data_IF_084394848880
#
_entry.id   IF_084394848880
#
_cell.length_a   1.000
_cell.length_b   1.000
_cell.length_c   1.000
_cell.angle_alpha   90.00
_cell.angle_beta   90.00
_cell.angle_gamma   90.00
#
_symmetry.space_group_name_H-M   'P 1'
#
loop_
_entity.id
_entity.type
_entity.pdbx_description
1 polymer ?
#
# COMPACT_ATOMS: atom_id res chain seq x y z
N UNK A 1 2.80 9.48 -20.44
CA UNK A 1 2.85 9.37 -18.60
C UNK A 1 1.83 10.55 -17.60
N UNK A 2 2.30 11.71 -18.83
CA UNK A 2 1.61 12.80 -17.68
C UNK A 2 0.41 12.80 -16.71
N UNK A 3 -0.48 12.50 -17.38
CA UNK A 3 -1.83 11.96 -16.61
C UNK A 3 -1.85 10.94 -15.55
N UNK A 4 -0.59 10.00 -15.04
CA UNK A 4 -0.45 9.32 -13.96
C UNK A 4 0.98 9.78 -12.93
N UNK A 5 1.28 10.57 -14.03
CA UNK A 5 1.96 11.48 -12.71
C UNK A 5 1.68 12.77 -11.89
N UNK A 6 -0.01 13.20 -12.20
CA UNK A 6 -0.20 14.10 -11.81
C UNK A 6 -1.39 13.04 -10.48
N UNK A 7 -1.68 12.20 -11.35
CA UNK A 7 -2.50 11.07 -9.84
C UNK A 7 -1.32 11.19 -8.93
N UNK A 8 -0.31 10.37 -9.15
CA UNK A 8 1.10 10.09 -8.25
C UNK A 8 1.07 11.40 -7.65
N UNK A 9 0.95 12.49 -8.08
CA UNK A 9 1.33 14.04 -7.30
C UNK A 9 -0.13 14.61 -6.46
N UNK A 10 -0.88 14.05 -6.71
CA UNK A 10 -2.26 14.55 -5.79
C UNK A 10 -2.20 12.98 -4.49
N UNK A 11 -2.19 12.05 -4.65
CA UNK A 11 -2.18 10.10 -3.82
C UNK A 11 -0.87 10.97 -3.17
N UNK A 12 -0.20 11.24 -2.88
CA UNK A 12 1.07 11.45 -2.29
C UNK A 12 1.15 12.82 -1.60
N UNK A 13 0.31 13.77 -1.70
CA UNK A 13 0.27 15.14 -1.56
C UNK A 13 -1.05 15.63 -1.36
N UNK A 14 -2.29 15.23 -1.85
CA UNK A 14 -3.31 15.72 -1.44
C UNK A 14 -4.18 14.62 -1.17
N UNK A 15 -3.89 13.32 -0.89
CA UNK A 15 -4.54 12.47 -0.21
C UNK A 15 -5.29 12.15 0.99
N UNK A 16 -6.81 12.14 1.19
CA UNK A 16 -7.75 12.43 2.44
C UNK A 16 -7.38 11.31 3.66
N UNK A 17 -6.55 10.37 3.12
CA UNK A 17 -6.21 9.39 4.23
C UNK A 17 -5.09 9.63 5.19
N UNK A 18 -4.34 10.93 4.67
CA UNK A 18 -2.93 11.39 5.28
C UNK A 18 -1.95 10.65 4.56
N UNK A 19 -0.41 11.05 5.31
CA UNK A 19 0.46 10.27 4.82
C UNK A 19 0.87 9.06 5.74
N UNK A 20 0.67 8.84 6.70
CA UNK A 20 0.59 7.55 7.70
C UNK A 20 0.07 6.09 6.72
N UNK A 21 -1.24 6.54 6.93
CA UNK A 21 -2.18 5.29 5.66
C UNK A 21 -2.13 5.13 4.33
N UNK A 22 -1.74 6.39 3.59
CA UNK A 22 -0.93 5.93 2.28
C UNK A 22 -0.08 5.56 2.48
N UNK A 23 0.91 5.83 3.12
CA UNK A 23 2.44 4.80 2.80
C UNK A 23 1.76 3.17 3.21
N UNK A 24 0.90 2.78 4.20
CA UNK A 24 0.47 1.96 4.44
C UNK A 24 -0.39 1.45 3.41
N UNK A 25 -1.07 1.39 2.71
CA UNK A 25 -1.50 1.26 1.47
C UNK A 25 -0.52 0.85 0.11
N UNK A 26 0.34 1.74 -0.01
CA UNK A 26 1.42 1.53 -0.68
C UNK A 26 2.54 0.39 -0.01
N UNK A 27 2.55 -0.07 0.77
CA UNK A 27 3.28 -1.25 1.52
C UNK A 27 2.69 -2.84 1.01
N UNK A 28 1.32 -2.80 1.63
CA UNK A 28 0.62 -3.52 0.80
C UNK A 28 0.57 -3.85 -0.72
N UNK A 29 0.25 -2.99 -1.13
CA UNK A 29 0.44 -2.79 -2.65
C UNK A 29 1.98 -3.57 -3.04
N UNK A 30 2.60 -3.02 -2.86
CA UNK A 30 4.22 -3.24 -3.15
C UNK A 30 4.57 -4.80 -2.63
N UNK A 31 4.02 -5.21 -1.57
CA UNK A 31 3.92 -7.00 -1.34
C UNK A 31 3.26 -7.64 -2.02
N UNK A 32 2.01 -6.82 -2.63
CA UNK A 32 1.40 -7.97 -3.70
C UNK A 32 1.47 -8.03 -4.88
N UNK A 33 2.51 -7.17 -5.17
CA UNK A 33 3.35 -7.26 -6.83
C UNK A 33 4.74 -7.89 -6.22
N UNK A 34 5.23 -7.88 -4.72
CA UNK A 34 6.39 -8.17 -4.51
C UNK A 34 7.32 -7.14 -5.14
N UNK A 35 7.24 -5.82 -5.22
CA UNK A 35 7.90 -5.27 -5.59
C UNK A 35 9.25 -4.24 -5.02
N UNK A 36 10.32 -4.29 -5.01
CA UNK A 36 11.47 -4.03 -4.47
C UNK A 36 11.82 -2.62 -4.69
N UNK A 37 11.84 -1.82 -5.66
CA UNK A 37 11.70 -0.35 -5.85
C UNK A 37 10.73 0.23 -5.21
N UNK A 38 9.33 -0.07 -5.05
CA UNK A 38 8.44 0.73 -4.11
C UNK A 38 8.80 0.04 -2.51
N UNK A 39 9.02 -0.88 -2.27
CA UNK A 39 9.67 -1.51 -1.21
C UNK A 39 10.18 -0.66 -0.01
N UNK A 40 11.80 -0.52 -0.69
CA UNK A 40 12.62 0.04 -0.72
C UNK A 40 12.64 1.80 -0.32
N UNK A 41 11.77 2.60 -1.01
CA UNK A 41 11.60 3.74 -1.14
C UNK A 41 10.66 4.15 0.14
N UNK A 42 9.59 3.16 0.15
CA UNK A 42 8.18 3.31 1.17
C UNK A 42 8.19 2.89 2.37
N UNK A 43 8.79 1.87 2.64
CA UNK A 43 8.66 1.30 3.89
C UNK A 43 9.96 2.19 5.27
N UNK A 44 10.98 2.95 4.96
CA UNK A 44 11.21 3.53 5.82
C UNK A 44 10.54 5.18 5.76
N UNK A 45 9.73 5.17 4.95
CA UNK A 45 8.89 6.41 5.47
C UNK A 45 7.53 6.13 5.85
N UNK A 46 6.63 4.98 5.71
CA UNK A 46 5.75 4.25 6.81
C UNK A 46 6.26 4.20 8.07
N UNK A 47 7.31 3.74 8.28
CA UNK A 47 7.90 4.02 9.85
C UNK A 47 7.98 5.59 10.42
N UNK A 48 8.45 6.11 9.85
CA UNK A 48 8.68 7.66 10.42
C UNK A 48 7.12 8.24 10.16
N UNK A 49 6.77 7.86 9.24
CA UNK A 49 4.93 8.47 9.75
C UNK A 49 3.79 7.79 10.96
N UNK A 50 4.68 6.28 11.37
CA UNK A 50 4.18 6.05 12.85
C UNK A 50 3.31 4.38 12.41
N UNK A 51 3.44 4.22 11.12
CA UNK A 51 3.40 2.45 10.64
C UNK A 51 4.23 2.10 11.44
N UNK A 52 3.85 0.80 12.49
CA UNK A 52 4.69 0.25 13.47
C UNK A 52 5.60 -1.31 12.69
N UNK A 53 6.72 -1.25 13.34
CA UNK A 53 7.99 -1.85 12.96
C UNK A 53 7.09 -3.03 12.94
N UNK A 54 6.64 -4.01 13.60
CA UNK A 54 6.23 -5.01 13.92
C UNK A 54 4.90 -5.12 12.47
N UNK A 55 4.20 -4.43 11.94
CA UNK A 55 3.49 -4.08 10.69
C UNK A 55 4.14 -4.63 9.52
N UNK A 56 4.99 -3.26 9.87
CA UNK A 56 5.82 -3.73 8.10
C UNK A 56 6.62 -4.76 7.98
N UNK A 57 6.96 -5.65 9.46
CA UNK A 57 7.69 -6.69 8.95
C UNK A 57 6.45 -7.52 8.92
N UNK A 58 5.41 -7.80 9.10
CA UNK A 58 4.47 -8.66 8.72
C UNK A 58 4.34 -8.32 7.49
N UNK A 59 4.14 -7.10 6.67
CA UNK A 59 3.54 -6.99 5.36
C UNK A 59 5.15 -7.66 4.87
N UNK A 60 6.43 -7.12 5.42
CA UNK A 60 7.68 -7.62 4.14
C UNK A 60 7.30 -9.42 4.52
N UNK A 61 7.15 -10.11 4.93
CA UNK A 61 7.21 -11.20 4.88
C UNK A 61 5.75 -11.95 4.64
N UNK A 62 5.05 -11.22 3.93
CA UNK A 62 3.55 -11.51 3.39
C UNK A 62 3.16 -12.38 4.76
N UNK A 63 2.84 -11.82 5.84
CA UNK A 63 1.93 -11.96 6.55
C UNK A 63 0.82 -11.54 6.88
N UNK A 64 -0.26 -11.70 7.82
CA UNK A 64 -1.10 -10.54 7.70
C UNK A 64 -0.88 -9.69 9.93
N UNK A 65 -0.81 -8.68 9.60
CA UNK A 65 -0.31 -8.27 10.62
C UNK A 65 -1.53 -8.20 11.76
N UNK A 66 -0.93 -8.24 12.97
CA UNK A 66 -1.35 -8.24 14.27
C UNK A 66 -1.63 -7.21 14.94
N UNK A 67 -2.37 -7.11 15.82
CA UNK A 67 -2.78 -5.85 16.87
C UNK A 67 -2.66 -4.83 16.39
N UNK A 68 -3.23 -4.83 14.63
CA UNK A 68 -3.42 -3.08 14.14
C UNK A 68 -4.57 -2.14 14.49
N UNK A 69 -3.61 -0.97 14.76
CA UNK A 69 -4.75 -0.05 14.95
C UNK A 69 -5.75 -0.37 14.21
N UNK A 70 -7.30 0.54 14.49
CA UNK A 70 -8.36 0.11 13.82
C UNK A 70 -8.49 0.86 12.32
N UNK A 71 -7.97 2.01 12.12
CA UNK A 71 -7.93 2.21 10.96
C UNK A 71 -7.00 1.34 9.60
N UNK A 72 -5.99 1.16 10.69
CA UNK A 72 -4.89 0.04 9.58
C UNK A 72 -5.66 -0.98 9.88
N UNK A 73 -6.45 -1.26 10.23
CA UNK A 73 -7.26 -3.00 10.08
C UNK A 73 -7.87 -3.01 9.30
N UNK A 74 -9.22 -1.95 8.84
CA UNK A 74 -9.65 -1.28 8.04
C UNK A 74 -9.19 -1.28 6.78
N UNK A 75 -8.03 -0.57 6.63
CA UNK A 75 -7.22 -0.63 5.11
C UNK A 75 -6.90 -1.67 4.75
N UNK A 76 -6.37 -2.60 5.63
CA UNK A 76 -5.84 -3.39 5.08
C UNK A 76 -6.87 -4.55 4.63
N UNK A 77 -7.94 -4.58 5.67
CA UNK A 77 -8.67 -5.64 5.25
C UNK A 77 -9.42 -5.03 3.58
N UNK A 78 -9.08 -3.77 3.47
CA UNK A 78 -10.14 -3.39 2.38
C UNK A 78 -8.76 -3.46 1.19
N UNK A 79 -7.86 -3.02 1.48
CA UNK A 79 -6.56 -3.31 0.22
C UNK A 79 -6.72 -4.84 -0.02
N UNK A 80 -6.32 -5.67 0.90
CA UNK A 80 -6.33 -7.31 1.00
C UNK A 80 -7.44 -8.08 0.04
N UNK A 81 -8.78 -7.59 0.14
CA UNK A 81 -9.74 -7.92 -0.32
C UNK A 81 -9.96 -7.37 -1.59
N UNK A 82 -9.76 -5.83 -2.26
CA UNK A 82 -9.41 -5.80 -3.35
C UNK A 82 -8.63 -6.40 -4.66
N UNK A 83 -7.45 -6.74 -3.85
CA UNK A 83 -6.26 -7.12 -4.49
C UNK A 83 -6.83 -8.80 -4.75
N UNK A 84 -7.23 -9.83 -3.65
CA UNK A 84 -7.31 -11.48 -3.78
C UNK A 84 -9.03 -11.01 -4.24
N UNK A 85 -10.17 -10.68 -4.40
CA UNK A 85 -11.51 -10.65 -4.88
C UNK A 85 -11.64 -9.88 -6.01
N UNK A 86 -10.84 -8.83 -5.91
CA UNK A 86 -11.26 -7.83 -7.17
C UNK A 86 -12.42 -7.42 -6.59
N UNK A 87 -12.83 -7.17 -5.60
CA UNK A 87 -14.13 -6.38 -5.28
C UNK A 87 -13.87 -6.01 -3.78
N UNK A 88 -14.29 -5.42 -2.84
CA UNK A 88 -14.62 -5.08 -1.13
C UNK A 88 -16.02 -5.84 -1.01
N UNK A 89 -16.45 -6.40 0.29
CA UNK A 89 -17.59 -6.97 0.63
C UNK A 89 -18.27 -5.88 1.46
N UNK A 90 -19.25 -5.25 1.82
CA UNK A 90 -20.57 -4.21 2.13
C UNK A 90 -20.27 -4.49 3.69
N UNK A 91 -19.26 -4.84 4.23
CA UNK A 91 -19.14 -4.75 5.45
C UNK A 91 -17.79 -4.22 5.87
N UNK A 92 -16.77 -4.84 5.05
CA UNK A 92 -15.87 -3.71 4.74
C UNK A 92 -15.60 -2.53 4.42
N UNK A 93 -16.31 -2.36 3.08
CA UNK A 93 -16.67 -0.99 2.64
C UNK A 93 -17.20 0.17 3.37
N UNK A 94 -18.47 -0.34 4.18
CA UNK A 94 -19.31 0.25 5.41
C UNK A 94 -18.29 0.93 6.24
N UNK A 95 -17.34 0.03 6.84
CA UNK A 95 -16.28 0.20 7.79
C UNK A 95 -14.88 1.77 7.61
N UNK A 96 -14.46 1.53 5.75
CA UNK A 96 -14.23 2.06 5.24
C UNK A 96 -14.57 3.61 5.41
N UNK A 97 -15.60 3.75 4.50
CA UNK A 97 -16.85 4.57 4.84
C UNK A 97 -17.06 5.10 5.93
N UNK A 98 -17.37 4.76 7.23
CA UNK A 98 -17.50 5.27 8.03
C UNK A 98 -15.91 5.90 8.69
N UNK A 99 -14.94 5.30 8.46
CA UNK A 99 -13.63 5.66 9.31
C UNK A 99 -12.46 6.75 8.71
N UNK A 100 -13.09 6.91 6.99
CA UNK A 100 -12.20 7.16 5.90
C UNK A 100 -13.23 8.36 5.13
N UNK A 101 -14.40 8.22 5.05
CA UNK A 101 -15.27 9.01 4.12
C UNK A 101 -15.17 8.44 2.60
N UNK A 102 -15.85 9.07 1.91
CA UNK A 102 -16.03 9.00 0.67
C UNK A 102 -14.85 9.28 -0.32
N UNK A 103 -14.60 10.27 0.32
CA UNK A 103 -12.96 10.77 -0.65
C UNK A 103 -12.18 10.01 -0.32
N UNK A 104 -11.83 9.51 1.03
CA UNK A 104 -10.70 8.59 1.18
C UNK A 104 -10.57 7.26 1.00
N UNK A 105 -12.34 6.81 1.14
CA UNK A 105 -12.00 5.24 -0.29
C UNK A 105 -11.59 5.22 -1.34
N UNK A 106 -12.26 6.22 -1.77
CA UNK A 106 -11.54 6.43 -3.19
C UNK A 106 -10.32 7.00 -3.58
N UNK A 107 -9.64 7.58 -2.35
CA UNK A 107 -7.92 7.72 -2.61
C UNK A 107 -7.30 6.23 -2.40
N UNK A 108 -7.78 5.50 -1.34
CA UNK A 108 -7.66 4.31 -1.32
C UNK A 108 -6.73 3.14 -2.31
N UNK A 109 -8.55 3.47 -3.28
CA UNK A 109 -8.77 2.83 -4.61
C UNK A 109 -7.41 3.73 -5.62
N UNK A 110 -7.26 4.47 -5.16
CA UNK A 110 -6.92 5.51 -6.19
C UNK A 110 -5.32 5.18 -6.12
N UNK A 111 -4.41 4.93 -4.58
CA UNK A 111 -3.28 4.03 -4.04
C UNK A 111 -2.98 3.10 -5.17
N UNK A 112 -4.06 1.93 -4.12
CA UNK A 112 -3.79 0.85 -4.58
C UNK A 112 -3.78 0.52 -6.00
N UNK A 113 -4.32 1.19 -6.86
CA UNK A 113 -4.57 0.98 -8.21
C UNK A 113 -3.07 2.07 -8.93
N UNK A 114 -3.04 3.04 -8.70
CA UNK A 114 -1.26 3.73 -9.11
C UNK A 114 -0.50 2.92 -8.63
N UNK A 115 -0.19 2.70 -7.66
CA UNK A 115 0.99 1.92 -7.16
C UNK A 115 0.81 0.53 -7.72
N UNK A 116 -0.23 -0.28 -8.21
CA UNK A 116 0.08 -1.13 -9.16
C UNK A 116 0.26 -1.42 -10.11
N UNK A 117 0.23 0.01 -11.25
CA UNK A 117 0.64 0.38 -12.36
C UNK A 117 1.72 0.60 -12.31
N UNK A 118 2.57 1.18 -11.21
CA UNK A 118 3.56 1.62 -10.97
C UNK A 118 4.62 0.13 -10.69
N UNK A 119 4.10 -0.46 -9.91
CA UNK A 119 4.59 -1.70 -10.14
C UNK A 119 5.10 -2.54 -11.10
N UNK A 120 3.94 -2.36 -12.12
CA UNK A 120 4.12 -3.31 -13.64
C UNK A 120 5.03 -2.51 -14.18
N UNK A 121 5.06 -1.20 -14.43
CA UNK A 121 6.26 -0.14 -15.13
C UNK A 121 7.49 -0.75 -14.49
N UNK A 122 7.41 -0.81 -13.60
CA UNK A 122 8.82 -0.82 -12.92
C UNK A 122 9.53 -2.38 -13.14
N UNK A 123 8.55 -3.43 -12.95
CA UNK A 123 8.81 -4.92 -13.26
C UNK A 123 9.18 -5.04 -14.67
N UNK A 124 8.54 -4.12 -15.75
CA UNK A 124 8.63 -4.72 -16.82
C UNK A 124 10.24 -3.91 -17.40
N UNK A 125 10.21 -2.43 -16.50
CA UNK A 125 11.83 -1.77 -16.85
C UNK A 125 12.89 -2.45 -16.17
N UNK A 126 12.62 -3.19 -15.38
CA UNK A 126 13.67 -3.85 -14.51
C UNK A 126 14.69 -2.45 -13.30
N UNK A 127 13.83 -1.88 -13.12
CA UNK A 127 14.42 -0.99 -12.66
C UNK A 127 15.23 -1.20 -11.41
N UNK A 128 16.50 -0.48 -11.17
CA UNK A 128 17.14 -1.08 -10.36
C UNK A 128 16.46 -0.50 -9.31
N UNK A 129 16.46 -1.08 -7.85
CA UNK A 129 16.33 -1.11 -6.72
C UNK A 129 17.13 -0.01 -5.56
N UNK A 130 17.04 1.24 -5.08
CA UNK A 130 17.56 2.33 -4.73
C UNK A 130 18.25 2.02 -3.59
N UNK A 131 19.54 2.51 -3.04
CA UNK A 131 19.90 2.31 -1.27
C UNK A 131 18.89 2.64 -0.45
N UNK A 132 18.64 1.66 0.26
CA UNK A 132 17.79 1.67 1.23
C UNK A 132 18.00 1.42 2.27
N UNK A 133 17.21 1.71 3.45
CA UNK A 133 17.59 1.07 5.33
C UNK A 133 16.57 -0.15 5.72
N UNK A 134 15.82 -0.17 4.35
CA UNK A 134 14.60 -1.06 4.77
C UNK A 134 15.17 -2.69 4.30
N UNK A 135 14.65 -3.56 5.09
CA UNK A 135 15.21 -5.14 4.65
C UNK A 135 14.49 -5.01 3.69
N UNK A 136 15.06 -5.90 2.36
CA UNK A 136 14.40 -6.64 1.12
C UNK A 136 12.94 -6.68 1.60
N UNK A 137 11.82 -7.20 0.75
CA UNK A 137 10.53 -8.36 0.85
C UNK A 137 11.15 -9.57 0.52
N UNK A 138 10.43 -10.43 1.69
CA UNK A 138 11.36 -11.55 1.63
C UNK A 138 10.59 -12.50 0.23
N UNK A 139 11.15 -13.28 -0.17
CA UNK A 139 11.26 -13.82 -2.06
C UNK A 139 9.99 -14.84 -1.05
N UNK A 140 8.95 -14.95 -2.28
CA UNK A 140 7.75 -16.09 -1.91
C UNK A 140 8.03 -17.13 -3.14
N UNK A 141 7.83 -18.38 -2.53
CA UNK A 141 7.79 -19.37 -3.26
C UNK A 141 7.35 -19.02 -4.93
N UNK A 142 8.13 -19.61 -5.52
CA UNK A 142 7.60 -19.56 -7.11
C UNK A 142 6.03 -20.38 -6.64
N UNK A 143 4.90 -20.00 -7.37
CA UNK A 143 3.78 -21.03 -7.24
C UNK A 143 3.89 -21.85 -8.45
#
# INVERSE_FOLDING_TARGET
MAHASRMGEYLRYRSALGQRLSELAILITSRQWSQQVEWAIHAPIALREGVSEQTIEAIREGRKPEGLPEDEAILYAFSTELFRNQSVCDRTYERALQQFGEQGVMDLVGINGYYSLLSMVMNVARTPVPVSSAKPLVTMPAV
#
